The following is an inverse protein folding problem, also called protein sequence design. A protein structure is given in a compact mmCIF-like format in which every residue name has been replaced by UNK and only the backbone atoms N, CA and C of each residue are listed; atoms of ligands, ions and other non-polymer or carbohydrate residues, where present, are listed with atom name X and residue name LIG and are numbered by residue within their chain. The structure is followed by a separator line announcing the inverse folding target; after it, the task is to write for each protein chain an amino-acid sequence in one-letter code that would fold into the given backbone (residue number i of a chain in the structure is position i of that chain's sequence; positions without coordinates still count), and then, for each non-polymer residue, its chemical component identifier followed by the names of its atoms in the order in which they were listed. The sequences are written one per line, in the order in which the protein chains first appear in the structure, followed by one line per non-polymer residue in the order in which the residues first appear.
data_IF_908145853998
#
_entry.id   IF_908145853998
#
_cell.length_a   1.000
_cell.length_b   1.000
_cell.length_c   1.000
_cell.angle_alpha   90.00
_cell.angle_beta   90.00
_cell.angle_gamma   90.00
#
_symmetry.space_group_name_H-M   'P 1'
#
loop_
_entity.id
_entity.type
_entity.pdbx_description
1 polymer ?
#
# COMPACT_ATOMS: atom_id res chain seq x y z
N UNK A 1 -15.94 3.86 -7.44
CA UNK A 1 -15.27 4.97 -5.94
C UNK A 1 -13.56 5.36 -6.17
N UNK A 2 -13.13 4.69 -6.59
CA UNK A 2 -11.58 5.21 -6.61
C UNK A 2 -11.53 7.05 -7.57
N UNK A 3 -12.33 6.88 -8.50
CA UNK A 3 -13.13 8.17 -8.81
C UNK A 3 -13.00 9.51 -8.04
N UNK A 4 -14.11 8.69 -7.30
CA UNK A 4 -14.56 9.72 -6.11
C UNK A 4 -13.51 10.12 -5.16
N UNK A 5 -12.48 9.98 -4.81
CA UNK A 5 -11.31 9.95 -4.12
C UNK A 5 -10.69 10.89 -5.19
N UNK A 6 -10.35 10.73 -6.23
CA UNK A 6 -9.23 11.28 -7.23
C UNK A 6 -9.56 12.45 -7.80
N UNK A 7 -10.85 12.78 -8.19
CA UNK A 7 -11.74 13.64 -9.01
C UNK A 7 -13.39 14.07 -8.60
N UNK A 8 -13.46 14.12 -7.55
CA UNK A 8 -14.50 14.70 -7.16
C UNK A 8 -15.71 13.94 -7.36
N UNK A 9 -16.15 13.02 -8.72
CA UNK A 9 -17.19 12.12 -9.20
C UNK A 9 -16.96 11.13 -9.64
N UNK A 10 -18.03 10.18 -9.04
CA UNK A 10 -17.87 8.89 -10.09
C UNK A 10 -18.45 9.20 -11.29
N UNK A 11 -18.73 10.41 -11.88
CA UNK A 11 -19.26 10.67 -13.22
C UNK A 11 -20.21 10.03 -13.64
N UNK A 12 -21.32 9.38 -12.89
CA UNK A 12 -22.61 8.47 -12.91
C UNK A 12 -22.25 6.90 -13.59
N UNK A 13 -21.14 6.80 -13.45
CA UNK A 13 -20.53 5.78 -13.70
C UNK A 13 -21.47 4.26 -12.49
N UNK A 14 -21.83 3.38 -13.25
CA UNK A 14 -22.96 2.07 -12.15
C UNK A 14 -22.65 1.37 -12.48
N UNK A 15 -21.24 0.68 -12.91
CA UNK A 15 -20.63 -0.25 -13.41
C UNK A 15 -19.02 -0.46 -13.27
N UNK A 16 -18.33 -1.02 -13.33
CA UNK A 16 -16.82 -0.81 -13.76
C UNK A 16 -16.43 -1.07 -15.22
N UNK A 17 -16.89 -0.26 -16.30
CA UNK A 17 -16.50 -0.51 -17.38
C UNK A 17 -14.86 0.45 -17.46
N UNK A 18 -13.99 -0.43 -18.40
CA UNK A 18 -12.63 0.53 -18.42
C UNK A 18 -12.44 1.17 -19.12
N UNK A 19 -11.40 2.23 -18.92
CA UNK A 19 -11.17 3.31 -19.21
C UNK A 19 -11.67 3.87 -20.74
N UNK A 20 -12.07 5.36 -20.60
CA UNK A 20 -12.43 5.64 -22.08
C UNK A 20 -13.89 4.64 -22.74
N UNK A 21 -14.10 3.84 -22.29
CA UNK A 21 -15.05 2.63 -23.19
C UNK A 21 -16.69 2.95 -23.07
N UNK A 22 -17.15 3.72 -22.22
CA UNK A 22 -18.82 4.12 -22.04
C UNK A 22 -18.56 5.59 -21.81
N UNK A 23 -19.74 6.54 -21.65
CA UNK A 23 -20.45 7.62 -21.55
C UNK A 23 -19.72 8.34 -19.97
N UNK A 24 -19.91 7.19 -19.10
CA UNK A 24 -19.44 8.08 -17.57
C UNK A 24 -17.55 7.79 -17.82
N UNK A 25 -17.13 6.87 -18.33
CA UNK A 25 -15.56 6.82 -18.15
C UNK A 25 -14.88 7.48 -19.27
N UNK A 26 -15.88 8.24 -20.81
CA UNK A 26 -15.37 9.21 -21.58
C UNK A 26 -15.67 10.41 -20.66
N UNK A 27 -16.80 10.67 -19.74
CA UNK A 27 -16.43 11.79 -18.70
C UNK A 27 -15.04 12.32 -18.34
N UNK A 28 -14.80 11.09 -17.59
CA UNK A 28 -13.98 11.08 -16.70
C UNK A 28 -12.50 11.16 -17.32
N UNK A 29 -12.65 10.49 -18.83
CA UNK A 29 -11.20 10.66 -19.49
C UNK A 29 -10.91 12.30 -19.83
N UNK A 30 -12.03 13.19 -19.99
CA UNK A 30 -11.67 14.87 -20.33
C UNK A 30 -11.66 15.28 -19.00
N UNK A 31 -12.00 14.90 -17.34
CA UNK A 31 -11.77 16.04 -16.32
C UNK A 31 -10.94 15.85 -15.96
N UNK A 32 -10.69 17.11 -14.88
CA UNK A 32 -9.70 17.67 -13.83
C UNK A 32 -9.78 16.75 -12.83
N UNK A 33 -8.39 16.61 -12.24
CA UNK A 33 -8.32 15.78 -11.23
C UNK A 33 -6.83 15.98 -10.21
N UNK A 34 -6.62 15.29 -9.36
CA UNK A 34 -5.99 15.33 -8.19
C UNK A 34 -4.74 15.70 -8.81
N UNK A 35 -4.01 15.15 -9.63
CA UNK A 35 -2.71 15.13 -10.59
C UNK A 35 -2.53 16.56 -10.71
N UNK A 36 -3.73 16.96 -11.55
CA UNK A 36 -3.86 18.60 -11.36
C UNK A 36 -3.42 19.92 -10.70
N UNK A 37 -4.29 19.56 -9.36
CA UNK A 37 -4.09 20.11 -8.62
C UNK A 37 -2.77 20.09 -8.10
N UNK A 38 -2.38 18.99 -7.55
CA UNK A 38 -0.79 18.78 -7.13
C UNK A 38 0.15 19.26 -7.81
N UNK A 39 -0.06 19.26 -8.95
CA UNK A 39 0.97 19.60 -10.15
C UNK A 39 0.73 21.59 -10.14
N UNK A 40 -0.05 21.62 -10.29
CA UNK A 40 -0.26 23.36 -9.99
C UNK A 40 0.52 24.27 -9.19
N UNK A 41 0.33 23.01 -8.00
CA UNK A 41 0.84 23.77 -6.30
C UNK A 41 2.20 23.15 -6.43
N UNK A 42 2.96 22.95 -7.43
CA UNK A 42 4.35 22.36 -7.70
C UNK A 42 4.73 20.79 -6.30
N UNK A 43 3.72 20.33 -6.04
CA UNK A 43 3.20 19.12 -5.53
C UNK A 43 3.97 18.21 -6.43
N UNK A 44 4.79 17.00 -5.89
CA UNK A 44 5.11 15.72 -6.67
C UNK A 44 3.68 14.19 -6.35
N UNK A 45 3.82 13.77 -7.33
CA UNK A 45 2.48 12.50 -6.92
C UNK A 45 2.60 11.29 -7.38
N UNK A 46 2.72 9.94 -6.79
CA UNK A 46 3.04 9.06 -7.70
C UNK A 46 1.85 7.97 -7.19
N UNK A 47 1.43 6.93 -8.33
CA UNK A 47 0.42 5.64 -8.18
C UNK A 47 1.35 4.67 -8.27
N UNK A 48 1.08 3.89 -7.16
CA UNK A 48 1.63 2.06 -7.18
C UNK A 48 0.86 1.35 -7.20
N UNK A 49 0.68 0.37 -8.38
CA UNK A 49 -0.42 -0.22 -8.86
C UNK A 49 -0.09 -2.20 -8.42
N UNK A 50 -0.35 -2.76 -7.72
CA UNK A 50 0.37 -4.28 -7.47
C UNK A 50 -0.06 -5.19 -8.03
N UNK A 51 0.88 -5.68 -9.11
CA UNK A 51 0.96 -6.65 -10.13
C UNK A 51 0.91 -6.34 -11.24
N UNK A 52 0.43 -4.83 -11.00
CA UNK A 52 0.46 -3.89 -12.92
C UNK A 52 1.86 -4.75 -13.63
N UNK A 53 1.64 -5.00 -14.87
CA UNK A 53 2.64 -5.64 -15.45
C UNK A 53 3.85 -4.04 -16.16
N UNK A 54 3.58 -3.10 -16.65
CA UNK A 54 3.79 -1.96 -16.94
C UNK A 54 3.53 -0.61 -16.08
N UNK A 55 4.22 0.39 -16.56
CA UNK A 55 3.83 1.52 -16.16
C UNK A 55 2.60 2.04 -17.31
N UNK A 56 1.82 2.48 -16.82
CA UNK A 56 0.21 3.16 -17.10
C UNK A 56 -0.05 1.57 -18.33
N UNK A 57 -0.46 0.51 -17.57
CA UNK A 57 -1.14 -0.91 -17.93
C UNK A 57 -2.35 -0.33 -17.81
N UNK A 58 -3.37 -0.27 -19.15
CA UNK A 58 -4.39 0.05 -18.93
C UNK A 58 -5.92 -0.95 -19.54
N UNK A 59 -5.42 -2.40 -19.35
CA UNK A 59 -6.49 -3.33 -19.23
C UNK A 59 -5.50 -4.23 -18.01
N UNK A 60 -6.83 -5.17 -17.42
CA UNK A 60 -6.92 -6.21 -16.33
C UNK A 60 -5.49 -7.32 -16.79
N UNK A 61 -4.99 -7.59 -16.03
CA UNK A 61 -3.77 -8.41 -16.09
C UNK A 61 -3.29 -9.23 -14.75
N UNK A 62 -4.05 -11.11 -14.71
CA UNK A 62 -3.85 -11.60 -13.61
C UNK A 62 -4.54 -10.79 -12.48
N UNK A 63 -4.18 -10.26 -11.31
CA UNK A 63 -4.26 -10.06 -10.48
C UNK A 63 -4.62 -8.21 -10.27
N UNK A 64 -3.90 -7.96 -11.11
CA UNK A 64 -4.01 -6.54 -11.54
C UNK A 64 -4.76 -6.78 -12.24
N UNK A 65 -6.12 -5.34 -11.92
CA UNK A 65 -7.45 -4.95 -11.84
C UNK A 65 -7.17 -3.23 -12.31
N UNK A 66 -7.86 -3.09 -13.74
CA UNK A 66 -7.43 -1.54 -14.48
C UNK A 66 -8.79 -0.43 -13.82
N UNK A 67 -9.97 -1.24 -13.26
CA UNK A 67 -10.79 -0.53 -12.27
C UNK A 67 -10.47 0.02 -11.03
N UNK A 68 -9.26 -0.69 -10.77
CA UNK A 68 -8.85 -0.30 -9.05
C UNK A 68 -7.60 1.21 -9.28
N UNK A 69 -7.51 1.49 -10.66
CA UNK A 69 -6.46 2.46 -10.94
C UNK A 69 -6.96 3.58 -11.91
N UNK A 70 -7.43 4.36 -10.52
CA UNK A 70 -8.08 6.10 -11.32
C UNK A 70 -7.43 6.43 -12.62
N UNK A 71 -5.68 6.08 -12.02
CA UNK A 71 -5.24 7.21 -13.09
C UNK A 71 -5.13 7.02 -14.41
N UNK A 72 -5.42 5.57 -14.86
CA UNK A 72 -6.08 5.06 -16.33
C UNK A 72 -7.25 5.51 -16.72
N UNK A 73 -8.14 6.27 -15.91
CA UNK A 73 -9.07 6.72 -16.28
C UNK A 73 -9.01 8.48 -16.83
N UNK A 74 -7.89 9.41 -16.69
CA UNK A 74 -7.81 10.26 -17.34
C UNK A 74 -6.84 10.41 -18.37
N UNK A 75 -7.37 11.44 -19.09
CA UNK A 75 -6.51 11.13 -20.84
C UNK A 75 -4.88 12.07 -20.44
N UNK A 76 -5.24 13.30 -19.18
CA UNK A 76 -4.00 14.10 -19.13
C UNK A 76 -2.74 13.17 -18.52
N UNK A 77 -3.13 11.88 -17.85
CA UNK A 77 -2.47 10.96 -17.32
C UNK A 77 -2.48 9.50 -17.94
N UNK A 78 -3.19 9.03 -19.01
CA UNK A 78 -2.85 8.15 -19.86
C UNK A 78 -2.15 8.77 -20.78
N UNK A 79 -2.17 9.59 -21.47
CA UNK A 79 -1.64 9.78 -22.71
C UNK A 79 -0.57 10.99 -22.53
N UNK A 80 -0.77 11.15 -21.41
CA UNK A 80 1.14 11.41 -21.23
C UNK A 80 2.24 11.51 -20.93
N UNK A 81 3.30 11.01 -21.07
CA UNK A 81 4.37 9.91 -21.23
C UNK A 81 5.01 10.74 -20.05
N UNK A 82 4.78 11.98 -19.46
CA UNK A 82 5.62 11.70 -18.03
C UNK A 82 4.62 11.59 -16.95
N UNK A 83 3.35 11.97 -16.64
CA UNK A 83 2.99 11.72 -15.86
C UNK A 83 2.26 10.32 -16.04
N UNK A 84 2.09 9.38 -16.82
CA UNK A 84 1.84 8.06 -17.19
C UNK A 84 3.28 7.41 -16.73
N UNK A 85 4.54 7.67 -16.64
CA UNK A 85 5.46 7.40 -16.13
C UNK A 85 5.90 7.56 -14.41
N UNK A 86 4.74 8.19 -13.89
CA UNK A 86 4.63 8.27 -12.38
C UNK A 86 3.43 7.10 -12.00
N UNK A 87 2.70 6.39 -12.88
CA UNK A 87 1.88 5.26 -12.43
C UNK A 87 2.85 4.18 -12.31
N UNK A 88 3.06 3.55 -11.70
CA UNK A 88 4.12 2.23 -11.58
C UNK A 88 3.63 0.83 -11.01
N UNK A 89 4.52 -0.28 -11.21
CA UNK A 89 4.36 -1.07 -10.53
C UNK A 89 4.88 -1.50 -9.19
N UNK A 90 3.89 -1.75 -8.36
CA UNK A 90 4.22 -1.41 -6.74
C UNK A 90 5.51 -2.22 -6.43
N UNK A 91 5.72 -3.31 -7.30
CA UNK A 91 7.09 -3.85 -7.09
C UNK A 91 7.61 -4.33 -8.30
N UNK A 92 9.01 -4.91 -8.19
CA UNK A 92 9.60 -5.63 -9.12
C UNK A 92 9.46 -6.87 -9.92
N UNK A 93 8.10 -7.86 -9.25
CA UNK A 93 7.85 -8.94 -8.69
C UNK A 93 6.18 -8.83 -8.82
N UNK A 94 5.65 -10.25 -9.14
CA UNK A 94 3.89 -10.00 -8.55
C UNK A 94 4.05 -10.33 -6.78
N UNK A 95 2.80 -9.46 -5.97
CA UNK A 95 2.83 -9.49 -4.49
C UNK A 95 3.91 -9.14 -4.15
N UNK A 96 4.21 -8.12 -4.88
CA UNK A 96 5.28 -7.24 -3.92
C UNK A 96 5.41 -5.44 -4.54
N UNK A 97 5.15 -4.88 -2.79
CA UNK A 97 5.64 -3.23 -2.62
C UNK A 97 6.52 -3.03 -2.54
N UNK A 98 7.49 -3.44 -3.13
CA UNK A 98 9.11 -2.72 -3.00
C UNK A 98 9.53 -1.45 -3.16
N UNK A 99 8.89 -1.30 -4.56
CA UNK A 99 8.78 -0.13 -5.19
C UNK A 99 8.64 1.37 -4.34
N UNK A 100 7.38 1.03 -3.71
CA UNK A 100 6.59 1.52 -2.71
C UNK A 100 7.51 2.01 -1.51
N UNK A 101 8.27 0.86 -1.01
CA UNK A 101 8.93 1.01 0.07
C UNK A 101 10.15 1.24 -0.06
N UNK A 102 10.85 1.34 -1.32
CA UNK A 102 12.13 2.03 -1.46
C UNK A 102 11.68 3.59 -1.71
N UNK A 103 11.10 4.00 -2.60
CA UNK A 103 10.65 5.31 -2.09
C UNK A 103 10.28 6.42 -0.87
N UNK A 104 9.36 5.14 0.08
CA UNK A 104 9.15 5.91 1.18
C UNK A 104 11.17 6.06 1.92
N UNK A 105 11.94 5.33 1.46
CA UNK A 105 13.47 5.03 2.02
C UNK A 105 13.51 6.56 2.56
N UNK A 106 13.66 7.59 1.41
CA UNK A 106 14.39 8.72 1.68
C UNK A 106 13.05 9.87 1.18
N UNK A 107 13.57 11.43 1.53
CA UNK A 107 12.38 12.27 0.71
C UNK A 107 12.79 12.89 -0.21
N UNK A 108 14.03 12.91 -0.35
CA UNK A 108 14.10 12.43 -2.31
C UNK A 108 13.89 11.84 -3.01
N UNK A 109 13.53 10.84 -2.81
CA UNK A 109 12.62 9.91 -3.55
C UNK A 109 11.30 9.78 -3.63
N UNK A 110 10.79 9.69 -2.13
CA UNK A 110 9.23 9.95 -1.88
C UNK A 110 8.50 11.08 -2.68
N UNK A 111 7.17 11.13 -2.96
CA UNK A 111 6.49 11.58 -3.77
C UNK A 111 5.40 12.45 -2.68
N UNK A 112 5.00 13.84 -2.41
CA UNK A 112 4.55 14.47 -1.51
C UNK A 112 3.10 13.98 -1.58
N UNK A 113 2.28 13.14 -2.68
CA UNK A 113 0.75 12.21 -2.62
C UNK A 113 1.40 11.14 -3.05
N UNK A 114 0.94 9.88 -2.16
CA UNK A 114 1.66 8.66 -3.17
C UNK A 114 0.33 8.00 -2.60
N UNK A 115 -0.28 6.90 -3.95
CA UNK A 115 -1.38 6.22 -3.72
C UNK A 115 -1.13 4.67 -4.10
N UNK A 116 -1.42 3.88 -3.28
CA UNK A 116 -1.16 2.59 -3.18
C UNK A 116 -2.69 1.76 -3.58
N UNK A 117 -2.72 0.93 -4.42
CA UNK A 117 -3.64 -0.07 -4.72
C UNK A 117 -3.29 -1.43 -4.90
N UNK A 118 -3.50 -2.81 -3.79
CA UNK A 118 -3.33 -3.75 -3.67
C UNK A 118 -3.93 -4.52 -5.11
N UNK A 119 -3.47 -5.71 -4.95
CA UNK A 119 -4.01 -6.51 -6.15
C UNK A 119 -5.30 -7.29 -5.67
N UNK A 120 -6.38 -7.94 -6.63
CA UNK A 120 -7.71 -8.39 -6.29
C UNK A 120 -7.24 -9.36 -5.15
N UNK A 121 -6.35 -9.92 -4.57
CA UNK A 121 -5.88 -10.71 -3.20
C UNK A 121 -6.17 -9.93 -2.20
N UNK A 122 -5.07 -9.16 -2.17
CA UNK A 122 -4.94 -8.62 -0.77
C UNK A 122 -5.59 -7.39 -0.78
N UNK A 123 -6.62 -7.14 -1.90
CA UNK A 123 -7.52 -6.01 -1.03
C UNK A 123 -8.41 -6.37 -0.60
N UNK A 124 -8.63 -7.75 -0.63
CA UNK A 124 -9.79 -8.86 -0.04
C UNK A 124 -11.05 -8.82 -0.94
N UNK A 125 -10.82 -8.65 -2.20
CA UNK A 125 -12.45 -8.71 -3.66
C UNK A 125 -12.06 -9.90 -3.55
N UNK A 126 -11.15 -10.91 -4.12
CA UNK A 126 -11.31 -12.06 -4.64
C UNK A 126 -10.33 -13.20 -3.57
N UNK A 127 -9.49 -12.89 -2.44
CA UNK A 127 -9.19 -13.59 -1.72
C UNK A 127 -9.83 -13.70 -0.18
N UNK A 128 -9.49 -14.69 1.39
CA UNK A 128 -9.95 -14.48 2.24
C UNK A 128 -9.72 -12.83 2.91
N UNK A 129 -10.49 -12.26 3.94
CA UNK A 129 -9.80 -11.36 4.42
C UNK A 129 -8.80 -11.84 5.58
N UNK A 130 -8.58 -12.64 5.86
CA UNK A 130 -6.95 -13.30 6.64
C UNK A 130 -6.36 -12.67 5.90
N UNK A 131 -6.37 -13.33 4.22
CA UNK A 131 -5.06 -12.97 3.01
C UNK A 131 -4.95 -11.57 3.37
N UNK A 132 -6.13 -10.64 3.02
CA UNK A 132 -5.29 -9.44 3.21
C UNK A 132 -5.35 -8.89 4.72
N UNK A 133 -5.58 -9.27 5.22
CA UNK A 133 -4.87 -8.64 7.13
C UNK A 133 -3.78 -9.18 7.48
N UNK A 134 -3.35 -10.51 6.37
CA UNK A 134 -1.93 -10.98 6.57
C UNK A 134 -1.14 -9.79 5.50
N UNK A 135 -1.52 -9.86 4.74
CA UNK A 135 -0.98 -8.43 3.61
C UNK A 135 -0.49 -6.96 4.47
N UNK A 136 -1.69 -6.76 5.32
CA UNK A 136 -1.46 -5.12 5.88
C UNK A 136 -0.74 -5.43 6.85
N UNK A 137 -0.82 -6.36 7.50
CA UNK A 137 -0.05 -6.33 8.70
C UNK A 137 1.40 -6.80 8.53
N UNK A 138 1.69 -7.24 7.47
CA UNK A 138 3.16 -6.93 6.95
C UNK A 138 3.14 -5.84 6.39
N UNK A 139 3.00 -5.15 5.39
CA UNK A 139 3.11 -3.94 4.69
C UNK A 139 3.03 -2.73 5.57
N UNK A 140 2.09 -2.35 6.46
CA UNK A 140 1.46 -1.27 7.25
C UNK A 140 2.40 -0.77 8.13
N UNK A 141 3.59 -1.79 9.15
CA UNK A 141 4.73 -1.66 9.53
C UNK A 141 5.64 -1.16 9.13
N UNK A 142 5.76 -1.83 8.09
CA UNK A 142 6.97 -1.24 7.30
C UNK A 142 6.78 0.29 6.67
N UNK A 143 5.73 0.61 5.95
CA UNK A 143 5.55 1.99 5.60
C UNK A 143 5.92 2.92 6.98
N UNK A 144 4.96 2.60 8.03
CA UNK A 144 5.38 3.71 9.32
C UNK A 144 6.98 3.37 10.10
N UNK A 145 7.10 2.44 9.31
CA UNK A 145 9.10 2.20 9.92
C UNK A 145 9.75 2.88 8.72
N UNK A 146 9.60 2.92 7.69
CA UNK A 146 10.12 3.68 6.91
C UNK A 146 10.50 4.90 7.32
N UNK A 147 12.34 5.57 6.30
CA UNK A 147 12.68 6.73 6.82
C UNK A 147 11.57 8.02 7.16
N UNK A 148 10.78 7.96 6.16
CA UNK A 148 9.82 9.01 5.52
C UNK A 148 8.75 9.35 6.81
N UNK A 149 8.28 8.59 7.35
CA UNK A 149 7.32 8.28 7.98
C UNK A 149 8.25 8.88 9.41
N UNK A 150 9.01 8.49 9.87
CA UNK A 150 10.20 8.47 10.73
C UNK A 150 10.56 10.30 10.58
N UNK A 151 11.08 11.01 10.38
CA UNK A 151 11.82 11.88 10.03
C UNK A 151 10.91 13.02 9.35
N UNK A 152 9.86 12.65 9.19
CA UNK A 152 8.90 13.65 8.17
C UNK A 152 7.23 13.61 8.47
N UNK A 153 6.62 14.94 8.96
CA UNK A 153 5.42 14.70 9.14
C UNK A 153 4.69 14.35 7.72
N UNK A 154 4.43 12.73 7.83
CA UNK A 154 3.71 11.95 7.01
C UNK A 154 2.80 11.32 7.74
N UNK A 155 1.56 11.13 6.86
CA UNK A 155 0.44 10.60 7.15
C UNK A 155 0.35 9.38 6.41
N UNK A 156 -0.19 8.15 6.65
CA UNK A 156 -0.61 6.90 6.21
C UNK A 156 -2.49 7.03 6.11
N UNK A 157 -3.03 7.24 4.88
CA UNK A 157 -4.69 6.90 5.10
C UNK A 157 -4.78 5.57 4.06
N UNK A 158 -5.54 4.46 5.48
CA UNK A 158 -6.16 3.06 4.38
C UNK A 158 -7.74 3.23 5.02
N UNK A 159 -8.14 2.94 3.56
CA UNK A 159 -9.64 2.42 3.36
C UNK A 159 -10.01 1.81 2.40
N UNK A 160 -11.50 1.38 2.27
CA UNK A 160 -11.74 0.39 1.34
C UNK A 160 -12.81 0.98 0.23
N UNK A 161 -12.54 0.80 -0.92
CA UNK A 161 -13.54 1.44 -1.90
C UNK A 161 -15.19 1.17 -1.98
N UNK A 162 -15.49 0.41 -1.13
CA UNK A 162 -16.80 -0.63 -0.90
C UNK A 162 -16.53 -1.27 0.07
N UNK A 163 -17.92 -1.91 0.36
CA UNK A 163 -18.03 -2.93 1.31
C UNK A 163 -19.40 -3.74 1.39
N UNK A 164 -19.69 -4.64 2.05
CA UNK A 164 -21.21 -4.98 1.97
C UNK A 164 -22.01 -4.42 3.19
N UNK A 165 -21.68 -3.65 4.40
CA UNK A 165 -22.64 -3.11 4.72
C UNK A 165 -21.59 -1.49 4.94
N UNK A 166 -22.30 -0.86 5.80
CA UNK A 166 -21.35 0.39 6.05
C UNK A 166 -21.35 0.94 7.84
N UNK A 167 -20.58 1.44 8.24
CA UNK A 167 -19.58 1.97 7.67
C UNK A 167 -18.45 1.58 6.75
N UNK A 168 -17.87 1.69 5.95
CA UNK A 168 -16.33 0.86 5.32
C UNK A 168 -15.28 1.17 6.45
N UNK A 169 -14.32 0.26 6.48
CA UNK A 169 -13.22 0.32 7.59
C UNK A 169 -12.22 1.70 6.87
N UNK A 170 -12.07 2.64 7.90
CA UNK A 170 -11.13 3.65 7.48
C UNK A 170 -10.27 4.39 8.44
N UNK A 171 -8.96 4.82 8.33
CA UNK A 171 -8.04 5.36 9.40
C UNK A 171 -6.96 6.02 8.90
N UNK A 172 -6.47 6.81 10.14
CA UNK A 172 -5.40 7.62 9.60
C UNK A 172 -4.28 7.05 10.75
N UNK A 173 -3.37 7.07 9.92
CA UNK A 173 -2.37 6.79 10.81
C UNK A 173 -0.55 7.52 10.58
N UNK A 174 0.51 7.32 11.62
CA UNK A 174 1.79 8.08 10.80
C UNK A 174 1.51 9.19 12.38
N UNK A 175 3.02 9.73 12.41
CA UNK A 175 3.18 10.90 13.43
C UNK A 175 1.81 12.20 13.16
N UNK A 176 1.10 12.69 12.48
CA UNK A 176 0.06 13.94 12.97
C UNK A 176 -0.99 13.35 13.04
N UNK A 177 -1.17 11.70 13.22
CA UNK A 177 -2.51 11.13 13.67
C UNK A 177 -3.13 11.17 14.96
N UNK A 178 -4.17 11.54 15.89
CA UNK A 178 -4.62 11.11 17.02
C UNK A 178 -4.64 9.67 17.40
N UNK A 179 -3.54 8.81 17.86
CA UNK A 179 -3.59 7.65 18.67
C UNK A 179 -4.80 7.60 19.49
N UNK A 180 -5.44 6.04 19.27
CA UNK A 180 -7.00 5.82 19.50
C UNK A 180 -8.27 6.83 19.48
N UNK A 181 -8.36 7.51 18.54
CA UNK A 181 -8.93 8.24 18.08
C UNK A 181 -10.50 7.38 17.27
N UNK A 182 -11.73 7.52 17.54
CA UNK A 182 -12.87 7.80 17.20
C UNK A 182 -13.52 8.68 16.79
N UNK A 183 -14.03 8.99 15.19
CA UNK A 183 -14.58 9.99 14.78
C UNK A 183 -16.24 9.68 15.16
N UNK A 184 -17.36 10.24 15.52
CA UNK A 184 -18.86 9.91 15.59
C UNK A 184 -19.45 10.67 14.37
N UNK A 185 -18.84 11.34 13.44
CA UNK A 185 -19.16 11.95 12.21
C UNK A 185 -18.90 11.43 11.01
N UNK A 186 -19.96 11.74 10.44
CA UNK A 186 -20.29 11.26 9.02
C UNK A 186 -19.09 11.64 8.20
N UNK A 187 -18.47 10.28 7.23
CA UNK A 187 -17.13 10.87 6.03
C UNK A 187 -17.73 9.93 4.97
N UNK A 188 -17.78 10.60 3.54
CA UNK A 188 -17.70 9.59 2.59
C UNK A 188 -15.94 9.43 1.89
N UNK A 189 -15.90 9.08 0.45
CA UNK A 189 -14.46 9.15 -0.10
C UNK A 189 -14.81 10.76 -0.26
N UNK A 190 -15.59 11.54 -0.74
CA UNK A 190 -15.08 12.87 -1.14
C UNK A 190 -14.24 13.69 0.26
N UNK A 191 -15.31 13.24 1.50
CA UNK A 191 -14.30 14.41 2.64
C UNK A 191 -12.90 13.38 2.61
N UNK A 192 -11.97 12.63 1.87
CA UNK A 192 -10.81 12.24 1.86
C UNK A 192 -9.81 13.05 0.92
N UNK A 193 -11.09 13.71 -0.30
CA UNK A 193 -10.34 14.68 -1.48
C UNK A 193 -10.50 15.95 -0.72
N UNK A 194 -11.34 16.18 -0.34
CA UNK A 194 -11.80 17.28 0.69
C UNK A 194 -10.67 17.34 1.63
N UNK A 195 -10.03 16.03 2.48
CA UNK A 195 -8.75 16.50 3.81
C UNK A 195 -7.44 16.77 3.11
N UNK A 196 -7.42 15.85 1.60
CA UNK A 196 -5.86 16.18 1.14
C UNK A 196 -5.91 17.95 0.33
N UNK A 197 -7.01 18.37 -0.46
CA UNK A 197 -7.18 19.85 -0.72
C UNK A 197 -6.66 20.69 0.26
N UNK A 198 -7.43 20.61 1.65
CA UNK A 198 -7.24 21.51 2.94
C UNK A 198 -5.69 21.20 2.84
N UNK A 199 -4.93 19.96 2.83
CA UNK A 199 -3.75 20.24 4.18
C UNK A 199 -2.90 20.90 3.03
N UNK A 200 -3.14 21.19 1.37
CA UNK A 200 -1.91 21.87 0.67
C UNK A 200 -2.84 23.27 0.10
N UNK A 201 -4.04 23.82 0.96
CA UNK A 201 -4.87 24.49 0.04
C UNK A 201 -5.25 24.75 -1.42
N UNK A 202 -5.52 23.43 -1.72
CA UNK A 202 -5.69 23.08 -3.37
C UNK A 202 -6.99 23.74 -3.16
N UNK A 203 -7.33 24.00 -4.80
CA UNK A 203 -8.85 24.18 -5.69
C UNK A 203 -9.66 23.30 -5.15
N UNK A 204 -10.73 22.82 -4.70
CA UNK A 204 -11.80 21.71 -4.71
C UNK A 204 -12.25 21.45 -6.64
N UNK A 205 -12.06 20.51 -7.29
CA UNK A 205 -12.76 19.45 -7.91
C UNK A 205 -13.92 19.86 -8.67
N UNK A 206 -15.17 19.63 -7.44
CA UNK A 206 -16.16 19.73 -7.68
C UNK A 206 -17.04 20.67 -6.67
N UNK A 207 -18.23 20.01 -6.92
CA UNK A 207 -19.15 20.55 -5.51
C UNK A 207 -18.93 19.54 -4.48
N UNK A 208 -19.14 17.90 -4.92
CA UNK A 208 -18.90 17.19 -3.60
C UNK A 208 -17.91 17.17 -2.84
N UNK A 209 -16.64 17.02 -3.41
CA UNK A 209 -15.21 17.55 -2.25
C UNK A 209 -14.83 19.01 -1.78
N UNK A 210 -15.64 19.97 -2.55
CA UNK A 210 -15.91 21.39 -1.87
C UNK A 210 -16.95 20.70 -0.46
N UNK A 211 -17.71 20.32 -0.48
CA UNK A 211 -19.01 20.53 0.33
C UNK A 211 -18.67 19.55 1.31
N UNK A 212 -17.80 18.30 1.18
CA UNK A 212 -17.81 17.30 1.96
C UNK A 212 -16.69 17.70 3.48
N UNK A 213 -17.15 17.22 4.25
CA UNK A 213 -16.47 17.34 5.81
C UNK A 213 -14.85 16.96 5.64
N UNK A 214 -13.87 17.88 5.90
CA UNK A 214 -12.87 16.88 5.43
C UNK A 214 -12.51 16.98 6.85
N UNK A 215 -11.48 15.52 6.71
CA UNK A 215 -11.18 14.43 8.33
C UNK A 215 -9.75 15.32 8.93
N UNK A 216 -9.90 16.77 9.16
CA UNK A 216 -8.74 17.59 9.79
C UNK A 216 -8.79 17.20 11.31
N UNK A 217 -10.21 16.67 11.68
CA UNK A 217 -10.16 16.42 13.12
C UNK A 217 -9.46 15.13 13.60
N UNK A 218 -8.73 14.10 12.78
CA UNK A 218 -7.94 13.04 13.24
C UNK A 218 -6.48 13.53 13.61
N UNK A 219 -6.19 15.00 13.06
CA UNK A 219 -4.89 15.10 13.14
C UNK A 219 -4.47 15.58 14.76
N UNK A 220 -3.47 15.78 15.24
CA UNK A 220 -3.56 16.64 16.32
C UNK A 220 -3.54 18.23 16.53
N UNK A 221 -3.92 18.79 17.01
CA UNK A 221 -4.15 19.92 17.15
C UNK A 221 -5.44 20.61 16.72
N UNK A 222 -5.69 19.88 15.94
CA UNK A 222 -7.22 20.22 14.80
C UNK A 222 -8.36 19.77 16.27
N UNK A 223 -9.35 20.53 16.03
CA UNK A 223 -10.54 20.43 16.86
C UNK A 223 -11.56 18.88 16.78
N UNK A 224 -12.05 18.92 17.19
CA UNK A 224 -13.08 17.23 17.33
C UNK A 224 -14.40 18.14 16.39
N UNK A 225 -14.69 17.45 15.66
CA UNK A 225 -16.19 18.20 14.66
C UNK A 225 -17.45 17.48 15.66
N UNK A 226 -16.97 16.19 16.46
CA UNK A 226 -18.45 15.89 17.42
C UNK A 226 -17.92 15.16 18.57
N UNK A 227 -18.70 14.34 18.95
CA UNK A 227 -18.76 13.63 20.65
C UNK A 227 -17.43 12.50 19.70
N UNK A 228 -16.10 12.80 20.73
CA UNK A 228 -15.15 12.08 20.29
C UNK A 228 -15.09 10.81 21.80
N UNK A 229 -15.83 9.57 20.77
CA UNK A 229 -15.33 8.50 21.63
C UNK A 229 -14.55 7.52 22.22
N UNK A 230 -13.94 7.13 22.53
CA UNK A 230 -12.71 6.04 22.65
C UNK A 230 -13.18 4.92 21.88
N UNK A 231 -12.67 4.03 21.45
CA UNK A 231 -12.50 2.83 20.98
C UNK A 231 -12.88 1.89 21.82
N UNK A 232 -13.74 1.16 21.28
CA UNK A 232 -14.21 0.09 22.44
C UNK A 232 -13.55 -1.24 22.61
N UNK A 233 -12.35 -1.43 21.93
CA UNK A 233 -11.04 -2.16 22.13
C UNK A 233 -9.87 -1.36 22.45
N UNK A 234 -8.76 -1.65 22.89
CA UNK A 234 -7.72 -1.34 22.85
C UNK A 234 -7.12 -2.43 21.19
N UNK A 235 -6.41 -1.62 20.62
CA UNK A 235 -5.98 -2.61 19.51
C UNK A 235 -4.57 -3.33 20.19
N UNK A 236 -4.94 -4.54 20.15
CA UNK A 236 -3.76 -5.66 20.47
C UNK A 236 -2.42 -5.11 20.26
N UNK A 237 -1.66 -4.56 21.19
CA UNK A 237 -0.82 -4.18 21.06
C UNK A 237 0.26 -5.35 21.15
N UNK A 238 -0.12 -6.25 21.62
CA UNK A 238 0.35 -7.42 21.71
C UNK A 238 1.40 -8.29 20.35
N UNK A 239 1.11 -7.73 19.31
CA UNK A 239 1.58 -8.22 17.81
C UNK A 239 3.02 -7.66 17.55
N UNK A 240 3.20 -6.43 18.01
CA UNK A 240 4.28 -5.88 17.10
C UNK A 240 5.41 -5.61 18.30
N UNK A 241 5.47 -6.74 19.76
CA UNK A 241 6.80 -7.21 20.36
C UNK A 241 7.19 -8.66 20.14
N UNK A 242 6.79 -9.24 19.02
CA UNK A 242 6.80 -10.41 18.81
C UNK A 242 7.66 -11.04 17.99
N UNK A 243 8.12 -10.31 16.74
CA UNK A 243 9.00 -10.66 15.85
C UNK A 243 10.22 -10.06 15.93
N UNK A 244 10.71 -9.35 16.67
CA UNK A 244 11.75 -8.21 17.30
C UNK A 244 13.10 -9.43 17.76
N UNK A 245 12.34 -9.78 18.84
CA UNK A 245 13.24 -10.72 20.18
C UNK A 245 13.43 -11.93 19.31
N UNK A 246 13.34 -13.26 18.53
CA UNK A 246 14.43 -14.49 18.31
C UNK A 246 15.47 -13.78 17.65
N UNK A 247 15.71 -13.26 16.89
CA UNK A 247 16.96 -12.83 15.53
C UNK A 247 18.15 -12.08 16.46
N UNK A 248 17.63 -11.39 17.47
CA UNK A 248 18.33 -10.96 18.97
C UNK A 248 19.31 -11.88 19.29
N UNK A 249 18.25 -12.72 20.01
CA UNK A 249 18.93 -14.03 21.41
C UNK A 249 19.84 -15.11 19.90
N UNK A 250 19.32 -15.40 19.01
CA UNK A 250 19.89 -16.46 18.21
C UNK A 250 20.88 -15.90 18.15
N UNK A 251 21.42 -14.33 17.42
CA UNK A 251 22.74 -14.47 17.24
C UNK A 251 23.39 -14.37 18.25
N UNK A 252 23.47 -13.68 19.37
CA UNK A 252 24.20 -13.61 20.52
C UNK A 252 24.31 -15.00 20.98
N UNK A 253 23.57 -16.17 21.19
CA UNK A 253 23.86 -17.27 21.50
C UNK A 253 25.10 -18.26 20.94
N UNK A 254 25.06 -17.62 19.19
CA UNK A 254 25.61 -18.60 18.14
C UNK A 254 27.00 -17.01 18.22
N UNK A 255 27.32 -16.08 18.50
CA UNK A 255 28.33 -16.00 18.97
C UNK A 255 28.91 -16.06 20.65
N UNK A 256 28.42 -16.28 21.17
CA UNK A 256 28.97 -16.41 22.39
C UNK A 256 29.04 -18.45 22.69
N UNK A 257 28.97 -19.00 21.48
CA UNK A 257 29.33 -20.34 21.25
C UNK A 257 30.39 -20.38 20.30
N UNK A 258 30.45 -19.93 18.95
CA UNK A 258 31.91 -19.62 18.36
C UNK A 258 32.67 -19.15 19.45
N UNK A 259 32.63 -18.00 19.87
CA UNK A 259 33.90 -17.74 20.86
C UNK A 259 34.71 -18.59 21.94
N UNK A 260 33.54 -19.81 22.50
CA UNK A 260 34.02 -20.94 23.77
C UNK A 260 34.81 -21.80 22.47
N UNK A 261 34.55 -21.60 21.42
CA UNK A 261 35.05 -22.65 20.21
C UNK A 261 36.63 -22.41 20.03
N UNK A 262 36.37 -21.10 19.92
CA UNK A 262 38.05 -20.21 19.30
C UNK A 262 38.98 -20.48 20.36
N UNK A 263 38.55 -20.69 21.64
CA UNK A 263 39.38 -20.29 22.93
C UNK A 263 40.86 -21.73 23.30
N UNK A 264 40.26 -23.01 22.66
CA UNK A 264 41.37 -24.28 22.63
C UNK A 264 41.39 -24.80 21.55
N UNK A 265 42.84 -24.30 20.77
CA UNK A 265 43.14 -25.35 19.56
C UNK A 265 44.90 -24.87 19.69
N UNK A 266 46.29 -25.65 20.28
CA UNK A 266 47.62 -25.83 20.18
C UNK A 266 47.92 -26.14 18.80
N UNK A 267 48.83 -26.15 18.47
CA UNK A 267 49.80 -25.81 17.19
C UNK A 267 49.71 -27.02 16.75
N UNK A 268 49.49 -26.98 15.44
CA UNK A 268 49.32 -27.90 14.06
C UNK A 268 50.90 -29.04 13.78
N UNK A 269 50.54 -30.15 13.71
CA UNK A 269 51.61 -31.09 12.98
C UNK A 269 51.25 -31.50 11.82
N UNK A 270 52.38 -31.48 10.71
CA UNK A 270 52.36 -31.52 9.48
C UNK A 270 51.18 -32.80 8.46
N UNK A 271 50.61 -32.47 7.80
CA UNK A 271 49.54 -33.68 6.85
C UNK A 271 50.53 -34.72 6.49
N UNK A 272 50.26 -36.29 6.52
CA UNK A 272 50.47 -37.46 5.86
C UNK A 272 49.66 -37.76 4.66
N UNK A 273 50.03 -38.31 3.65
CA UNK A 273 49.28 -38.47 2.65
C UNK A 273 48.24 -39.54 2.12
N UNK A 274 47.44 -39.48 1.40
CA UNK A 274 46.67 -40.39 0.38
C UNK A 274 44.98 -40.82 0.68
N UNK A 275 44.15 -41.06 0.50
CA UNK A 275 43.95 -41.49 -0.88
C UNK A 275 42.69 -42.04 -1.75
N UNK A 276 41.69 -41.94 -3.00
CA UNK A 276 40.79 -41.29 -3.58
C UNK A 276 40.13 -42.64 -3.49
N UNK A 277 38.09 -42.34 -3.58
CA UNK A 277 37.54 -43.64 -3.75
C UNK A 277 35.72 -43.02 -4.27
N UNK A 278 35.02 -43.34 -5.18
CA UNK A 278 33.62 -42.40 -5.79
C UNK A 278 32.63 -43.46 -5.59
N UNK A 279 31.44 -42.61 -5.53
CA UNK A 279 30.22 -42.97 -5.89
C UNK A 279 29.13 -42.23 -5.46
N UNK A 280 28.22 -41.95 -5.81
CA UNK A 280 27.35 -42.11 -7.33
C UNK A 280 25.33 -41.11 -6.47
N UNK A 281 24.86 -40.76 -8.04
CA UNK A 281 23.64 -39.78 -7.29
C UNK A 281 22.12 -40.94 -7.28
N UNK A 282 21.09 -39.93 -6.24
CA UNK A 282 20.31 -40.70 -7.13
C UNK A 282 19.26 -39.38 -7.47
N UNK A 283 18.38 -38.87 -8.49
CA UNK A 283 17.09 -39.64 -9.27
C UNK A 283 15.93 -39.05 -8.87
N UNK A 284 15.44 -38.56 -10.01
CA UNK A 284 14.22 -37.54 -10.23
C UNK A 284 12.54 -38.42 -10.10
N UNK A 285 11.47 -37.86 -9.57
CA UNK A 285 10.37 -37.96 -10.21
C UNK A 285 9.52 -36.98 -8.89
N UNK A 286 8.16 -36.56 -9.91
CA UNK A 286 7.65 -36.70 -11.32
C UNK A 286 6.27 -35.77 -10.84
N UNK A 287 5.86 -34.86 -11.71
CA UNK A 287 4.76 -34.17 -11.92
C UNK A 287 3.37 -34.67 -11.47
N UNK A 288 2.42 -34.10 -10.71
CA UNK A 288 1.28 -34.71 -10.31
C UNK A 288 0.44 -33.43 -10.08
N UNK A 289 -0.31 -32.62 -11.28
CA UNK A 289 -1.26 -31.76 -11.26
C UNK A 289 -2.69 -32.19 -10.04
N UNK A 290 -3.01 -31.18 -9.43
CA UNK A 290 -4.58 -31.13 -9.54
C UNK A 290 -5.09 -30.01 -9.85
N UNK A 291 -6.27 -30.35 -10.18
CA UNK A 291 -7.87 -29.72 -10.82
C UNK A 291 -8.54 -29.51 -9.34
N UNK A 292 -8.72 -28.26 -9.43
CA UNK A 292 -10.60 -28.34 -8.60
C UNK A 292 -10.87 -26.74 -8.90
N UNK A 293 -11.77 -27.22 -9.86
CA UNK A 293 -13.20 -26.44 -9.89
C UNK A 293 -13.75 -26.04 -8.38
N UNK A 294 -14.42 -25.27 -8.57
CA UNK A 294 -15.70 -24.46 -8.05
C UNK A 294 -16.06 -23.51 -7.81
N UNK A 295 -17.71 -23.40 -8.78
CA UNK A 295 -18.62 -22.16 -8.91
C UNK A 295 -18.97 -21.62 -7.42
N UNK A 296 -19.59 -20.22 -8.01
CA UNK A 296 -20.39 -19.37 -6.91
C UNK A 296 -19.68 -17.91 -6.47
#
# INVERSE_FOLDING_TARGET
NYLCLTSGSDFGCTADPGPNSTTCTKTAWGATNIVDRLEAAGLTWKGYMEDMPSSCYATDSGNYVVHHNPFMYYSDVASDATRCARVVPAGPSINSDATLLADLGSESTASNFMWLTPNKCNDMHSCSIHQGDTYMSGLVPKILDSTLFKTTRAALFVTYDEGYDQPIYTVWAGSPAKTGYLSSFAYDHFSFLSTVEANWNLASLTANDRDAPNMAEFFMGQPSRGASTQPTAPFPLGIVLGIAIPVAAVAILVFLLLRRRSGKKGSPAKPGASESGPAKPPTRGDEGADEDEWEI
#
